data_IF_712448231707
#
_entry.id   IF_712448231707
#
_cell.length_a   1.000
_cell.length_b   1.000
_cell.length_c   1.000
_cell.angle_alpha   90.00
_cell.angle_beta   90.00
_cell.angle_gamma   90.00
#
_symmetry.space_group_name_H-M   'P 1'
#
loop_
_entity.id
_entity.type
_entity.pdbx_description
1 polymer ?
#
# COMPACT_ATOMS: atom_id res chain seq x y z
N UNK A 1 9.17 9.83 6.30
CA UNK A 1 7.91 9.38 5.76
C UNK A 1 6.53 9.64 6.49
N UNK A 2 5.67 9.66 6.48
CA UNK A 2 4.88 9.83 7.95
C UNK A 2 4.16 8.73 8.20
N UNK A 3 4.54 8.06 9.72
CA UNK A 3 3.98 6.60 10.22
C UNK A 3 2.85 6.12 9.57
N UNK A 4 1.83 7.21 9.79
CA UNK A 4 0.07 6.89 9.18
C UNK A 4 -0.04 6.42 7.78
N UNK A 5 0.87 6.86 6.98
CA UNK A 5 1.05 6.23 5.47
C UNK A 5 1.12 4.76 5.43
N UNK A 6 2.58 4.44 5.80
CA UNK A 6 2.94 3.40 5.99
C UNK A 6 2.05 2.69 6.78
N UNK A 7 1.19 2.58 8.20
CA UNK A 7 0.06 1.57 8.74
C UNK A 7 -0.92 1.63 7.85
N UNK A 8 -1.36 2.50 7.23
CA UNK A 8 -2.47 2.32 5.80
C UNK A 8 -2.59 1.10 4.64
N UNK A 9 -0.57 1.56 3.94
CA UNK A 9 -0.23 0.33 3.13
C UNK A 9 -0.18 -0.85 3.62
N UNK A 10 0.60 -0.69 4.64
CA UNK A 10 0.94 -2.19 5.61
C UNK A 10 -0.52 -2.93 5.85
N UNK A 11 -1.17 -2.30 6.46
CA UNK A 11 -2.88 -2.97 6.85
C UNK A 11 -3.34 -3.45 5.55
N UNK A 12 -3.55 -2.60 4.61
CA UNK A 12 -4.44 -3.08 3.59
C UNK A 12 -3.67 -4.16 2.37
N UNK A 13 -2.48 -4.28 2.46
CA UNK A 13 -1.56 -5.17 2.01
C UNK A 13 -1.88 -6.49 2.61
N UNK A 14 -1.65 -6.56 4.11
CA UNK A 14 -1.75 -7.93 4.67
C UNK A 14 -2.91 -8.04 4.56
N UNK A 15 -4.35 -7.61 4.63
CA UNK A 15 -5.38 -7.81 4.29
C UNK A 15 -5.83 -8.39 3.17
N UNK A 16 -5.42 -7.59 2.02
CA UNK A 16 -5.56 -8.00 0.50
C UNK A 16 -4.61 -9.44 0.72
N UNK A 17 -3.11 -10.18 1.13
CA UNK A 17 -2.53 -11.00 0.97
C UNK A 17 -3.57 -12.37 2.16
N UNK A 18 -4.28 -12.05 3.47
CA UNK A 18 -5.18 -12.78 3.83
C UNK A 18 -5.99 -13.11 2.54
N UNK A 19 -6.87 -12.16 2.04
CA UNK A 19 -7.97 -12.45 1.07
C UNK A 19 -7.37 -13.36 0.07
N UNK A 20 -6.11 -13.69 -0.61
CA UNK A 20 -5.18 -14.31 -0.90
C UNK A 20 -5.49 -13.80 -2.20
N UNK A 21 -5.37 -12.53 -2.71
CA UNK A 21 -5.40 -11.50 -3.46
C UNK A 21 -3.69 -11.39 -4.30
N UNK A 22 -3.17 -11.76 -5.31
CA UNK A 22 -2.12 -11.39 -5.39
C UNK A 22 -1.19 -10.04 -5.72
N UNK A 23 0.11 -10.68 -5.60
CA UNK A 23 1.18 -9.25 -5.30
C UNK A 23 0.71 -7.60 -6.46
N UNK A 24 -0.10 -8.05 -7.35
CA UNK A 24 -0.65 -7.07 -8.43
C UNK A 24 -1.74 -5.90 -7.66
N UNK A 25 -2.68 -7.34 -7.42
CA UNK A 25 -4.06 -6.56 -6.86
C UNK A 25 -3.86 -5.85 -5.28
N UNK A 26 -2.86 -6.99 -4.55
CA UNK A 26 -2.13 -5.95 -3.52
C UNK A 26 -1.91 -4.53 -3.92
N UNK A 27 -1.45 -4.12 -4.85
CA UNK A 27 -0.51 -2.89 -4.76
C UNK A 27 -1.59 -1.92 -4.95
N UNK A 28 -2.34 -2.44 -6.04
CA UNK A 28 -3.36 -1.95 -6.39
C UNK A 28 -4.67 -1.67 -5.35
N UNK A 29 -4.49 -1.80 -4.07
CA UNK A 29 -5.77 -1.97 -3.12
C UNK A 29 -4.59 -1.24 -2.22
N UNK A 30 -3.71 -1.16 -2.23
CA UNK A 30 -2.77 -0.11 -1.20
C UNK A 30 -3.11 0.92 -1.96
N UNK A 31 -2.57 1.66 -2.94
CA UNK A 31 -2.57 2.28 -4.25
C UNK A 31 -3.99 3.23 -3.80
N UNK A 32 -5.08 2.46 -4.38
CA UNK A 32 -6.75 3.29 -4.30
C UNK A 32 -6.53 3.49 -2.35
N UNK A 33 -6.16 2.73 -1.41
CA UNK A 33 -6.28 3.24 -0.07
C UNK A 33 -5.55 4.72 0.40
N UNK A 34 -4.52 4.44 -0.06
CA UNK A 34 -4.01 5.70 0.24
C UNK A 34 -4.29 6.78 -0.49
N UNK A 35 -4.96 7.18 -1.74
CA UNK A 35 -4.97 7.93 -2.57
C UNK A 35 -6.62 8.26 -1.66
N UNK A 36 -7.49 7.57 -0.96
CA UNK A 36 -8.52 7.69 -0.72
C UNK A 36 -8.06 8.10 0.83
N UNK A 37 -7.30 8.28 1.05
CA UNK A 37 -6.57 8.95 3.04
C UNK A 37 -5.84 10.24 2.21
N UNK A 38 -5.80 10.59 1.25
CA UNK A 38 -4.82 11.56 0.75
C UNK A 38 -5.64 12.54 -0.15
N UNK A 39 -7.21 13.17 0.31
CA UNK A 39 -7.88 14.06 -0.86
C UNK A 39 -7.02 15.43 -0.90
N UNK A 40 -6.61 15.59 -1.88
CA UNK A 40 -5.44 16.85 -2.55
C UNK A 40 -4.21 16.04 -3.59
N UNK A 41 -3.88 15.32 -3.00
CA UNK A 41 -2.55 14.55 -3.61
C UNK A 41 -3.27 14.27 -5.13
N UNK A 42 -2.01 14.17 -5.82
CA UNK A 42 -2.35 13.48 -7.43
C UNK A 42 -2.20 12.00 -7.37
N UNK A 43 -2.68 11.09 -7.51
CA UNK A 43 -2.75 9.96 -7.85
C UNK A 43 -1.45 8.76 -7.86
N UNK A 44 -0.52 9.83 -8.97
CA UNK A 44 0.71 9.18 -8.75
C UNK A 44 1.63 9.63 -7.70
N UNK A 45 1.10 10.59 -7.16
CA UNK A 45 1.56 10.57 -5.94
C UNK A 45 1.39 9.39 -4.95
N UNK A 46 0.23 8.80 -4.69
CA UNK A 46 -0.20 7.59 -3.95
C UNK A 46 0.56 5.82 -4.92
N UNK A 47 0.87 5.81 -6.16
CA UNK A 47 1.59 5.20 -6.51
C UNK A 47 2.63 4.98 -6.21
N UNK A 48 3.88 6.40 -6.31
CA UNK A 48 5.09 6.47 -5.83
C UNK A 48 5.23 6.39 -4.71
N UNK A 49 4.44 6.49 -3.27
CA UNK A 49 4.50 6.33 -2.11
C UNK A 49 4.59 4.31 -1.98
N UNK A 50 3.60 3.80 -2.46
CA UNK A 50 3.22 2.61 -2.35
C UNK A 50 4.41 1.82 -2.90
N UNK A 51 4.80 2.34 -4.27
CA UNK A 51 6.31 1.49 -4.74
C UNK A 51 7.49 1.51 -3.40
N UNK A 52 7.66 3.30 -3.14
CA UNK A 52 8.74 3.16 -1.79
C UNK A 52 8.62 2.08 -0.55
N UNK A 53 7.21 1.74 -0.34
CA UNK A 53 6.91 1.12 0.62
C UNK A 53 6.91 -0.71 0.46
N UNK A 54 6.58 -1.10 -0.93
CA UNK A 54 6.43 -1.92 -1.64
C UNK A 54 7.26 -2.54 -2.36
N UNK A 55 8.88 -3.10 -2.70
CA UNK A 55 8.21 -4.48 -1.53
C UNK A 55 8.94 -5.31 -0.47
N UNK A 56 10.01 -4.54 0.58
CA UNK A 56 10.17 -4.88 1.87
C UNK A 56 9.14 -5.54 2.78
N UNK A 57 8.01 -5.21 2.65
CA UNK A 57 6.74 -5.74 3.33
C UNK A 57 6.67 -7.54 2.51
N UNK A 58 7.18 -7.75 1.41
CA UNK A 58 6.79 -9.47 1.43
C UNK A 58 7.95 -9.93 1.99
N UNK A 59 9.11 -9.70 2.69
CA UNK A 59 10.39 -10.62 2.75
C UNK A 59 10.04 -10.35 4.62
N UNK A 60 9.52 -9.59 5.22
CA UNK A 60 9.28 -9.61 6.67
C UNK A 60 8.27 -9.88 7.29
N UNK A 61 7.65 -10.87 6.38
CA UNK A 61 6.79 -12.25 6.80
C UNK A 61 6.93 -13.76 6.41
N UNK A 62 8.33 -14.05 5.80
CA UNK A 62 8.78 -15.06 5.37
C UNK A 62 9.53 -15.96 6.87
#
# INVERSE_FOLDING_TARGET
MNPALIEIVTRVVADARRAGLDVEDQRDAAVASLWAAMPGEAPAIAHFIVQLVFPPVVDIAA
#
